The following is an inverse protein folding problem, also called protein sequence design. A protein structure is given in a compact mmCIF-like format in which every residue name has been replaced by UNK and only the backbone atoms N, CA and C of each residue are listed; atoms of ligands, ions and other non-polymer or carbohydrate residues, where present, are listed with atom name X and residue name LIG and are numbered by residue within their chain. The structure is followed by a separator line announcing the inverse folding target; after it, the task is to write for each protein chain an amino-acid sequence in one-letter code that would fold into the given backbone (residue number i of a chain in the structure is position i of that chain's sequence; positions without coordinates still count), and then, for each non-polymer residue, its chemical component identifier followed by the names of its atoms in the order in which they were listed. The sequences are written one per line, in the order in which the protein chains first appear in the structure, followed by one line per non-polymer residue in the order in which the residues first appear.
data_IF_424223286471
#
_entry.id   IF_424223286471
#
_cell.length_a   1.000
_cell.length_b   1.000
_cell.length_c   1.000
_cell.angle_alpha   90.00
_cell.angle_beta   90.00
_cell.angle_gamma   90.00
#
_symmetry.space_group_name_H-M   'P 1'
#
loop_
_entity.id
_entity.type
_entity.pdbx_description
1 polymer ?
#
# COMPACT_ATOMS: atom_id res chain seq x y z
N UNK A 1 3.82 13.05 -2.67
CA UNK A 1 4.30 12.39 -3.60
C UNK A 1 5.42 11.49 -3.52
N UNK A 2 5.49 10.46 -4.20
CA UNK A 2 6.84 9.71 -3.92
C UNK A 2 7.63 9.86 -5.30
N UNK A 3 9.11 10.30 -4.83
CA UNK A 3 10.19 10.68 -5.46
C UNK A 3 11.22 10.29 -5.24
N UNK A 4 11.61 9.80 -4.32
CA UNK A 4 13.11 9.09 -3.97
C UNK A 4 13.02 7.77 -3.04
N UNK A 5 13.59 7.03 -2.94
CA UNK A 5 13.79 5.97 -2.12
C UNK A 5 15.04 6.26 -0.93
N UNK A 6 15.09 5.39 -0.06
CA UNK A 6 16.30 5.15 0.58
C UNK A 6 16.69 3.72 0.80
N UNK A 7 18.13 3.48 -0.41
CA UNK A 7 18.71 2.22 -0.69
C UNK A 7 19.76 2.22 0.66
N UNK A 8 20.05 0.87 0.58
CA UNK A 8 21.73 0.64 1.29
C UNK A 8 22.27 0.45 0.54
N UNK A 9 23.52 0.98 0.69
CA UNK A 9 24.80 0.66 -0.18
C UNK A 9 25.75 0.80 0.43
N UNK A 10 26.32 -0.64 0.99
CA UNK A 10 27.93 -0.53 1.63
C UNK A 10 27.17 -0.66 3.04
N UNK A 11 26.06 -0.79 3.59
CA UNK A 11 25.30 -0.81 4.71
C UNK A 11 25.37 0.31 5.32
N UNK A 12 25.03 1.58 4.41
CA UNK A 12 25.20 2.88 4.86
C UNK A 12 23.58 3.09 3.71
N UNK A 13 22.26 3.94 4.81
CA UNK A 13 21.45 4.34 3.89
C UNK A 13 21.51 5.29 3.12
N UNK A 14 21.02 5.29 1.55
CA UNK A 14 21.77 6.33 0.64
C UNK A 14 20.32 6.61 0.04
N UNK A 15 20.03 8.04 -0.17
CA UNK A 15 18.69 8.38 -0.97
C UNK A 15 19.02 9.00 -2.18
N UNK A 16 18.11 7.92 -3.16
CA UNK A 16 18.27 8.42 -4.56
C UNK A 16 17.09 8.13 -5.07
N UNK A 17 16.78 8.09 -6.79
CA UNK A 17 15.91 7.97 -7.04
C UNK A 17 15.09 6.65 -6.92
N UNK A 18 13.79 6.29 -7.14
CA UNK A 18 13.20 5.26 -7.09
C UNK A 18 13.80 4.04 -8.27
N UNK A 19 13.76 2.94 -7.64
CA UNK A 19 14.26 1.86 -8.90
C UNK A 19 13.45 1.67 -9.79
N UNK A 20 12.49 1.81 -10.16
CA UNK A 20 12.16 2.44 -11.65
C UNK A 20 11.11 3.87 -11.73
N UNK A 21 11.07 4.12 -13.12
CA UNK A 21 10.05 5.10 -13.44
C UNK A 21 8.75 5.00 -12.90
N UNK A 22 7.76 3.69 -12.84
CA UNK A 22 6.94 3.28 -12.35
C UNK A 22 6.43 3.62 -10.57
N UNK A 23 7.99 3.75 -10.00
CA UNK A 23 8.02 4.21 -8.68
C UNK A 23 7.52 5.21 -8.22
N UNK A 24 7.77 6.48 -9.00
CA UNK A 24 7.66 7.53 -8.96
C UNK A 24 5.89 7.90 -9.29
N UNK A 25 5.51 8.16 -8.07
CA UNK A 25 3.45 8.01 -7.71
C UNK A 25 3.81 9.25 -6.65
N UNK A 26 1.79 9.47 -7.48
CA UNK A 26 1.34 10.00 -5.88
C UNK A 26 0.30 9.17 -5.07
N UNK A 27 0.18 9.07 -4.10
CA UNK A 27 -0.02 8.21 -3.17
C UNK A 27 -1.43 9.10 -2.24
N UNK A 28 -2.64 8.97 -2.91
CA UNK A 28 -3.90 9.96 -2.02
C UNK A 28 -3.64 9.82 -0.55
N UNK A 29 -3.58 10.30 0.51
CA UNK A 29 -3.45 10.13 2.00
C UNK A 29 -5.34 10.75 2.18
N UNK A 30 -5.29 9.40 2.65
CA UNK A 30 -7.59 9.11 2.89
C UNK A 30 -7.23 10.09 4.17
N UNK A 31 -8.81 11.13 3.94
CA UNK A 31 -9.34 12.06 5.29
C UNK A 31 -8.75 11.55 6.22
N UNK A 32 -9.29 10.46 6.53
CA UNK A 32 -9.44 10.04 7.98
C UNK A 32 -7.90 10.10 8.73
N UNK A 33 -6.68 10.00 7.88
CA UNK A 33 -5.51 9.98 8.16
C UNK A 33 -4.57 10.97 8.14
N UNK A 34 -5.21 11.45 7.21
CA UNK A 34 -4.69 13.12 7.14
C UNK A 34 -4.45 13.81 8.56
N UNK A 35 -5.05 13.66 9.73
CA UNK A 35 -4.51 14.78 11.13
C UNK A 35 -3.39 13.81 11.95
N UNK A 36 -3.21 12.78 11.10
CA UNK A 36 -1.82 11.88 11.45
C UNK A 36 -0.98 12.23 10.94
N UNK A 37 -0.78 12.37 9.81
CA UNK A 37 0.09 12.56 8.66
C UNK A 37 0.70 14.23 8.84
N UNK A 38 -0.02 14.93 8.86
CA UNK A 38 0.09 16.40 9.24
C UNK A 38 0.90 16.55 10.78
N UNK A 39 0.74 15.73 11.70
CA UNK A 39 1.26 15.97 13.12
C UNK A 39 2.24 15.16 13.18
N UNK A 40 2.53 13.90 12.04
CA UNK A 40 4.24 13.61 11.80
C UNK A 40 4.75 14.23 11.01
N UNK A 41 4.56 14.81 10.35
CA UNK A 41 5.03 16.14 9.23
C UNK A 41 5.81 17.66 10.31
N UNK A 42 5.01 18.11 11.20
CA UNK A 42 5.01 18.74 12.22
C UNK A 42 5.74 18.33 13.19
N UNK A 43 6.03 17.07 13.86
CA UNK A 43 6.96 16.82 14.61
C UNK A 43 8.46 16.02 14.12
N UNK A 44 8.72 15.90 12.83
CA UNK A 44 9.41 15.99 12.16
C UNK A 44 10.75 16.47 11.75
N UNK A 45 12.16 16.43 11.74
CA UNK A 45 13.22 16.97 11.11
C UNK A 45 13.24 17.12 9.85
N UNK A 46 14.68 16.67 9.65
CA UNK A 46 15.07 16.39 8.45
C UNK A 46 14.08 15.03 7.40
N UNK A 47 14.12 14.23 7.98
CA UNK A 47 12.52 13.05 7.87
C UNK A 47 11.66 12.43 9.00
N UNK A 48 10.57 12.44 8.46
CA UNK A 48 9.49 11.79 9.69
C UNK A 48 10.35 10.10 10.47
N UNK A 49 10.97 9.83 9.80
CA UNK A 49 11.51 8.96 10.99
C UNK A 49 13.14 8.96 10.61
N UNK A 50 14.01 9.32 11.66
CA UNK A 50 15.44 9.42 11.62
C UNK A 50 15.99 8.83 12.11
N UNK A 51 17.48 8.23 11.65
CA UNK A 51 18.30 7.59 12.50
C UNK A 51 18.77 8.27 13.87
N UNK A 52 19.32 7.41 14.92
CA UNK A 52 20.07 7.77 15.34
C UNK A 52 21.04 8.80 15.46
N UNK A 53 21.59 9.08 14.31
CA UNK A 53 22.61 9.53 13.37
C UNK A 53 21.99 10.67 12.94
N UNK A 54 22.01 11.91 13.13
CA UNK A 54 20.96 13.14 13.17
C UNK A 54 21.38 13.67 11.48
N UNK A 55 20.20 13.64 10.60
CA UNK A 55 20.28 14.21 9.95
C UNK A 55 20.33 13.08 8.76
N UNK A 56 20.50 11.80 9.12
CA UNK A 56 20.76 10.73 8.19
C UNK A 56 18.65 9.77 8.10
N UNK A 57 18.33 9.25 7.06
CA UNK A 57 17.32 8.19 7.25
C UNK A 57 17.03 7.21 8.39
N UNK A 58 16.26 7.08 8.37
CA UNK A 58 16.28 5.31 9.32
C UNK A 58 16.41 4.28 8.50
N UNK A 59 17.72 3.40 8.91
CA UNK A 59 17.51 2.02 8.39
C UNK A 59 16.43 1.18 8.20
N UNK A 60 16.16 0.67 6.91
CA UNK A 60 15.16 -0.40 7.15
C UNK A 60 14.59 -1.28 7.54
N UNK A 61 16.12 -1.65 8.41
CA UNK A 61 16.07 -2.80 9.33
C UNK A 61 15.36 -2.56 10.51
N UNK A 62 15.87 -1.63 11.19
CA UNK A 62 15.48 -0.50 12.58
C UNK A 62 14.41 -0.12 12.28
N UNK A 63 13.87 0.21 11.03
CA UNK A 63 12.45 0.78 10.76
C UNK A 63 11.32 -0.27 10.94
N UNK A 64 11.65 -2.22 10.63
CA UNK A 64 11.26 -3.12 10.51
C UNK A 64 10.90 -3.40 11.88
N UNK A 65 12.35 -3.20 12.71
CA UNK A 65 11.98 -3.35 14.34
C UNK A 65 11.28 -2.50 15.01
N UNK A 66 11.54 -1.37 14.32
CA UNK A 66 10.36 -0.49 15.56
C UNK A 66 8.87 -0.73 15.59
N UNK A 67 8.46 -1.01 14.12
CA UNK A 67 6.80 -1.48 13.28
C UNK A 67 6.66 -2.63 13.90
N UNK A 68 7.52 -3.62 14.38
CA UNK A 68 7.03 -4.96 14.85
C UNK A 68 7.02 -4.67 16.25
N UNK A 69 7.81 -3.87 17.10
CA UNK A 69 7.78 -3.41 18.36
C UNK A 69 6.17 -2.24 18.87
N UNK A 70 5.89 -1.55 17.88
CA UNK A 70 4.65 -1.47 17.86
C UNK A 70 3.48 -2.29 17.96
N UNK A 71 3.42 -3.41 16.71
CA UNK A 71 2.31 -4.23 16.82
C UNK A 71 2.17 -4.53 18.05
N UNK A 72 3.50 -5.20 18.60
CA UNK A 72 3.41 -6.41 20.04
C UNK A 72 2.68 -5.41 21.22
N UNK A 73 2.67 -4.27 20.76
CA UNK A 73 1.85 -3.33 21.99
C UNK A 73 0.22 -3.17 21.69
N UNK A 74 -0.25 -3.60 20.77
CA UNK A 74 -1.33 -3.04 20.65
C UNK A 74 -2.63 -4.86 20.94
N UNK A 75 -2.98 -4.99 21.57
CA UNK A 75 -3.48 -6.11 21.97
C UNK A 75 -4.74 -6.80 20.60
N UNK A 76 -4.56 -7.96 20.27
CA UNK A 76 -5.42 -8.25 19.05
C UNK A 76 -4.81 -8.38 17.68
N UNK A 77 -4.27 -7.20 17.83
CA UNK A 77 -3.33 -7.18 16.19
C UNK A 77 -2.61 -8.41 15.58
N UNK A 78 -2.52 -8.49 14.42
CA UNK A 78 -2.07 -9.88 14.09
C UNK A 78 -0.73 -9.36 13.45
N UNK A 79 0.54 -9.96 13.45
CA UNK A 79 1.96 -9.58 13.42
C UNK A 79 2.09 -9.98 11.94
N UNK A 80 2.26 -8.93 11.08
CA UNK A 80 2.12 -8.61 9.65
C UNK A 80 3.15 -7.55 9.65
N UNK A 81 4.31 -8.08 8.54
CA UNK A 81 5.02 -6.82 7.80
C UNK A 81 4.76 -5.80 7.28
N UNK A 82 5.57 -4.72 7.25
CA UNK A 82 4.55 -3.29 6.30
C UNK A 82 4.79 -3.69 4.99
N UNK A 83 5.02 -4.87 4.36
CA UNK A 83 4.95 -5.10 3.08
C UNK A 83 3.08 -5.38 3.20
N UNK A 84 2.85 -5.97 4.11
CA UNK A 84 1.49 -6.89 4.23
C UNK A 84 -0.07 -5.44 4.54
N UNK A 85 0.82 -4.31 4.96
CA UNK A 85 0.11 -2.93 5.13
C UNK A 85 -0.22 -2.57 3.67
N UNK A 86 0.48 -2.60 2.60
CA UNK A 86 0.49 -2.54 1.11
C UNK A 86 -0.60 -3.96 0.63
N UNK A 87 -0.74 -4.64 0.80
CA UNK A 87 -1.49 -5.91 0.29
C UNK A 87 -2.93 -5.55 0.54
N UNK A 88 -2.94 -4.93 1.89
CA UNK A 88 -4.42 -4.58 2.91
C UNK A 88 -4.65 -3.23 1.36
N UNK A 89 -4.10 -2.35 1.65
CA UNK A 89 -4.65 -1.56 0.90
C UNK A 89 -4.95 -1.69 -0.58
N UNK A 90 -4.51 -2.62 -1.20
CA UNK A 90 -4.75 -3.28 -2.65
C UNK A 90 -5.97 -4.03 -2.88
N UNK A 91 -5.98 -4.72 -1.77
CA UNK A 91 -7.33 -5.87 -1.31
C UNK A 91 -8.25 -4.86 -0.85
N UNK A 92 -8.58 -4.18 -0.39
CA UNK A 92 -9.14 -3.32 0.09
C UNK A 92 -10.01 -1.98 -0.94
N UNK A 93 -9.07 -1.36 -2.04
CA UNK A 93 -9.52 -0.79 -3.04
C UNK A 93 -9.88 -1.89 -4.45
N UNK A 94 -10.15 -2.88 -4.22
CA UNK A 94 -10.63 -4.21 -5.27
C UNK A 94 -11.83 -4.54 -4.90
N UNK A 95 -11.95 -4.58 -3.26
CA UNK A 95 -13.14 -4.76 -2.23
C UNK A 95 -13.90 -3.87 -2.76
N UNK A 96 -13.26 -2.37 -2.77
CA UNK A 96 -14.21 -1.18 -3.13
C UNK A 96 -14.64 -1.04 -4.73
N UNK A 97 -14.49 -2.09 -5.55
CA UNK A 97 -14.47 -1.66 -6.67
C UNK A 97 -13.59 -0.94 -7.93
N UNK A 98 -12.41 -0.55 -7.61
CA UNK A 98 -11.94 0.52 -7.89
C UNK A 98 -10.53 -0.51 -8.96
N UNK A 99 -10.82 -0.09 -10.27
CA UNK A 99 -10.65 -0.46 -11.33
C UNK A 99 -8.54 -0.87 -11.00
N UNK A 100 -8.36 -2.09 -11.66
CA UNK A 100 -6.89 -2.39 -11.20
C UNK A 100 -5.81 -1.43 -12.02
N UNK A 101 -5.89 -0.71 -12.86
CA UNK A 101 -5.25 -0.11 -13.40
C UNK A 101 -5.03 1.45 -12.37
N UNK A 102 -6.11 2.05 -12.03
CA UNK A 102 -6.16 2.77 -11.17
C UNK A 102 -5.21 2.69 -9.80
N UNK A 103 -5.54 1.36 -9.53
CA UNK A 103 -4.45 0.66 -8.14
C UNK A 103 -3.36 0.56 -8.68
N UNK A 104 -2.99 -0.15 -9.78
CA UNK A 104 -1.80 -0.19 -10.15
C UNK A 104 -0.58 1.34 -10.31
N UNK A 105 -1.43 2.43 -10.75
CA UNK A 105 -0.84 3.80 -10.67
C UNK A 105 -0.50 4.06 -9.03
N UNK A 106 -1.39 3.83 -8.62
CA UNK A 106 -1.24 4.14 -6.89
C UNK A 106 -0.35 3.77 -5.97
N UNK A 107 0.08 2.36 -6.08
CA UNK A 107 0.98 1.25 -5.25
C UNK A 107 2.37 1.44 -6.15
N UNK A 108 2.37 1.18 -7.59
CA UNK A 108 3.58 1.18 -8.48
C UNK A 108 3.68 0.05 -9.01
N UNK A 109 4.29 0.11 -10.06
CA UNK A 109 4.23 -1.55 -10.72
C UNK A 109 5.42 -1.94 -10.54
N UNK A 110 5.52 -3.03 -9.28
CA UNK A 110 6.63 -3.45 -8.91
C UNK A 110 6.80 -5.10 -8.93
N UNK A 111 5.28 -5.42 -8.67
CA UNK A 111 5.08 -6.94 -8.82
C UNK A 111 4.13 -7.47 -9.92
N UNK A 112 4.90 -8.38 -10.50
CA UNK A 112 3.82 -9.13 -11.68
C UNK A 112 3.34 -10.52 -10.66
N UNK A 113 3.74 -11.11 -9.57
CA UNK A 113 3.72 -12.27 -8.63
C UNK A 113 1.91 -11.63 -8.05
N UNK A 114 2.04 -10.14 -7.56
CA UNK A 114 0.88 -9.89 -7.06
C UNK A 114 -0.48 -9.85 -7.59
N UNK A 115 -0.09 -10.01 -9.17
CA UNK A 115 -1.38 -9.76 -10.18
C UNK A 115 -2.34 -11.05 -10.30
N UNK A 116 -1.15 -12.56 -9.72
CA UNK A 116 -1.89 -13.81 -9.77
C UNK A 116 -2.64 -14.23 -8.69
N UNK A 117 -2.28 -13.41 -7.29
CA UNK A 117 -3.26 -13.53 -6.08
C UNK A 117 -4.63 -12.98 -6.28
N UNK A 118 -4.19 -11.32 -7.25
CA UNK A 118 -5.40 -10.82 -7.40
C UNK A 118 -6.68 -10.83 -8.03
N UNK A 119 -5.99 -12.07 -9.16
CA UNK A 119 -7.18 -12.94 -9.73
C UNK A 119 -8.36 -13.71 -9.36
N UNK A 120 -7.78 -14.25 -8.32
CA UNK A 120 -8.94 -14.73 -7.99
C UNK A 120 -9.86 -13.61 -6.98
N UNK A 121 -9.90 -12.68 -6.59
CA UNK A 121 -10.48 -11.69 -5.98
C UNK A 121 -11.01 -10.89 -7.25
N UNK A 122 -10.55 -11.20 -8.63
CA UNK A 122 -11.05 -10.50 -9.49
C UNK A 122 -12.41 -11.49 -9.76
N UNK A 123 -12.67 -12.48 -9.49
CA UNK A 123 -13.35 -14.04 -10.16
C UNK A 123 -14.71 -13.85 -9.37
N UNK A 124 -14.03 -13.67 -7.96
CA UNK A 124 -15.62 -13.33 -6.90
C UNK A 124 -16.23 -12.29 -7.51
N UNK A 125 -15.31 -11.01 -7.79
CA UNK A 125 -16.23 -9.96 -8.03
C UNK A 125 -16.97 -9.77 -9.48
N UNK A 126 -16.41 -10.66 -10.35
CA UNK A 126 -17.12 -10.54 -11.81
C UNK A 126 -18.33 -11.85 -11.67
N UNK A 127 -17.89 -12.56 -10.92
CA UNK A 127 -18.98 -13.89 -10.42
C UNK A 127 -20.32 -12.87 -9.73
N UNK A 128 -20.39 -12.47 -8.68
CA UNK A 128 -21.12 -11.17 -7.89
C UNK A 128 -21.78 -10.48 -9.30
N UNK A 129 -21.12 -9.62 -9.98
CA UNK A 129 -21.80 -8.73 -10.93
C UNK A 129 -22.48 -9.05 -11.48
N UNK A 130 -21.85 -10.34 -12.35
CA UNK A 130 -22.79 -11.22 -13.20
C UNK A 130 -24.43 -11.92 -12.48
N UNK A 131 -23.92 -12.17 -11.02
CA UNK A 131 -25.24 -12.41 -10.52
C UNK A 131 -26.19 -11.43 -10.33
N UNK A 132 -25.76 -9.87 -9.99
CA UNK A 132 -26.80 -8.68 -9.97
C UNK A 132 -27.43 -8.50 -11.56
N UNK A 133 -25.87 -8.58 -12.29
CA UNK A 133 -26.74 -8.34 -13.42
C UNK A 133 -28.00 -9.45 -14.28
N UNK A 134 -27.80 -10.85 -13.80
CA UNK A 134 -28.93 -11.84 -13.99
C UNK A 134 -30.31 -11.18 -13.00
N UNK A 135 -30.04 -10.98 -12.21
CA UNK A 135 -30.78 -10.36 -11.03
C UNK A 135 -31.94 -9.52 -11.54
N UNK A 136 -31.04 -8.52 -12.27
CA UNK A 136 -31.55 -7.03 -13.22
C UNK A 136 -32.36 -7.37 -13.93
N UNK A 137 -32.24 -8.20 -15.09
CA UNK A 137 -32.37 -8.79 -16.07
C UNK A 137 -33.00 -10.02 -16.58
N UNK A 138 -34.61 -10.55 -16.06
CA UNK A 138 -34.84 -11.44 -16.08
C UNK A 138 -35.11 -11.52 -17.82
N UNK A 139 -34.88 -12.30 -18.56
CA UNK A 139 -35.04 -13.02 -19.79
C UNK A 139 -36.47 -13.33 -19.68
N UNK A 140 -37.16 -13.05 -20.53
CA UNK A 140 -39.08 -13.37 -20.45
C UNK A 140 -38.64 -14.42 -21.71
N UNK A 141 -38.40 -15.98 -21.03
CA UNK A 141 -38.42 -17.10 -21.99
C UNK A 141 -40.06 -16.58 -23.02
N UNK A 142 -39.92 -16.12 -24.18
CA UNK A 142 -41.60 -16.86 -25.04
C UNK A 142 -41.75 -18.41 -25.63
N UNK A 143 -42.56 -18.74 -24.84
CA UNK A 143 -43.03 -19.75 -25.16
C UNK A 143 -43.47 -20.41 -26.92
#
# INVERSE_FOLDING_TARGET
HIRQAVNMVKGRPHIGPPKSAASIRDVPVPPNVRPCAVSLREQAGKFVWESPIAGQPVNPSHFRDKYRNALLKVPGVRMLTPHSCRHTYVSQLQALGVDMETIQSMVGHADMEMTQHYLHVQEEVRQAAAEKFSKTFKISRSR
#
